data_IF_087256753674
#
_entry.id   IF_087256753674
#
_cell.length_a   1.000
_cell.length_b   1.000
_cell.length_c   1.000
_cell.angle_alpha   90.00
_cell.angle_beta   90.00
_cell.angle_gamma   90.00
#
_symmetry.space_group_name_H-M   'P 1'
#
loop_
_entity.id
_entity.type
_entity.pdbx_description
1 polymer ?
#
# COMPACT_ATOMS: atom_id res chain seq x y z
N UNK A 1 31.28 -18.01 10.69
CA UNK A 1 32.26 -17.36 9.66
C UNK A 1 31.21 -16.97 8.89
N UNK A 2 31.06 -15.06 9.10
CA UNK A 2 30.26 -14.63 7.72
C UNK A 2 30.87 -14.73 6.45
N UNK A 3 30.23 -15.35 5.49
CA UNK A 3 30.67 -15.02 4.16
C UNK A 3 30.65 -13.99 3.95
N UNK A 4 32.40 -12.97 3.34
CA UNK A 4 32.05 -11.71 2.90
C UNK A 4 31.36 -11.22 2.25
N UNK A 5 30.53 -10.34 2.29
CA UNK A 5 28.99 -9.43 1.54
C UNK A 5 29.23 -9.49 0.38
N UNK A 6 30.21 -9.00 0.07
CA UNK A 6 31.12 -9.30 -1.58
C UNK A 6 29.89 -10.46 -2.35
N UNK A 7 30.26 -11.29 -1.93
CA UNK A 7 29.84 -12.55 -2.63
C UNK A 7 28.58 -12.89 -2.36
N UNK A 8 27.62 -12.77 -0.97
CA UNK A 8 26.33 -13.17 -1.12
C UNK A 8 25.30 -11.69 -2.03
N UNK A 9 26.14 -10.76 -1.98
CA UNK A 9 25.49 -10.05 -3.17
C UNK A 9 25.35 -10.18 -4.66
N UNK A 10 26.47 -10.91 -4.97
CA UNK A 10 26.90 -11.18 -6.47
C UNK A 10 26.10 -12.72 -6.73
N UNK A 11 25.68 -13.79 -5.79
CA UNK A 11 25.05 -14.31 -5.68
C UNK A 11 23.63 -14.18 -5.66
N UNK A 12 23.15 -13.11 -5.18
CA UNK A 12 21.92 -13.29 -5.05
C UNK A 12 21.36 -12.19 -6.05
N UNK A 13 22.22 -11.11 -6.84
CA UNK A 13 22.43 -11.16 -8.47
C UNK A 13 22.08 -12.19 -9.95
N UNK A 14 23.27 -12.64 -9.45
CA UNK A 14 23.26 -13.98 -10.39
C UNK A 14 21.82 -15.25 -10.39
N UNK A 15 21.82 -15.41 -9.30
CA UNK A 15 20.62 -16.45 -8.63
C UNK A 15 19.43 -15.87 -9.26
N UNK A 16 18.67 -14.53 -8.80
CA UNK A 16 18.16 -13.76 -9.20
C UNK A 16 17.17 -13.79 -10.87
N UNK A 17 18.64 -13.56 -11.38
CA UNK A 17 18.79 -13.50 -13.39
C UNK A 17 18.46 -14.86 -13.83
N UNK A 18 19.36 -15.79 -13.11
CA UNK A 18 18.85 -16.74 -13.96
C UNK A 18 17.52 -17.61 -13.25
N UNK A 19 17.23 -17.47 -12.09
CA UNK A 19 15.88 -17.78 -11.73
C UNK A 19 14.51 -17.06 -12.70
N UNK A 20 14.96 -15.74 -12.85
CA UNK A 20 13.90 -15.32 -13.79
C UNK A 20 13.81 -15.85 -15.48
N UNK A 21 14.88 -15.95 -15.75
CA UNK A 21 15.04 -16.19 -17.12
C UNK A 21 14.72 -17.92 -17.20
N UNK A 22 15.03 -18.52 -16.30
CA UNK A 22 14.34 -20.19 -16.36
C UNK A 22 12.58 -20.13 -16.62
N UNK A 23 12.16 -19.00 -15.37
CA UNK A 23 10.83 -19.08 -15.35
C UNK A 23 10.19 -18.84 -16.34
N UNK A 24 10.90 -17.78 -17.20
CA UNK A 24 10.70 -17.48 -18.35
C UNK A 24 10.14 -18.37 -19.75
N UNK A 25 11.77 -18.93 -19.80
CA UNK A 25 11.63 -19.89 -20.71
C UNK A 25 10.86 -21.34 -20.15
N UNK A 26 10.91 -21.70 -18.63
CA UNK A 26 10.18 -22.36 -18.47
C UNK A 26 8.09 -22.81 -18.68
N UNK A 27 7.87 -21.17 -19.01
CA UNK A 27 6.31 -20.94 -19.31
C UNK A 27 5.69 -20.69 -18.39
N UNK A 28 6.06 -20.73 -17.01
CA UNK A 28 6.11 -20.29 -15.78
C UNK A 28 5.34 -18.81 -15.41
N UNK A 29 5.63 -18.23 -15.94
CA UNK A 29 5.87 -16.72 -16.20
C UNK A 29 5.74 -16.07 -17.37
N UNK A 30 5.21 -14.93 -17.75
CA UNK A 30 5.32 -14.05 -18.88
C UNK A 30 6.59 -12.74 -18.10
N UNK A 31 7.20 -12.23 -19.18
CA UNK A 31 8.35 -11.53 -18.78
C UNK A 31 7.69 -10.19 -18.59
N UNK A 32 5.88 -9.38 -19.22
CA UNK A 32 5.08 -8.50 -18.29
C UNK A 32 5.00 -8.71 -16.99
N UNK A 33 4.45 -10.04 -17.07
CA UNK A 33 4.07 -10.39 -15.33
C UNK A 33 5.15 -10.42 -14.68
N UNK A 34 6.77 -10.52 -14.69
CA UNK A 34 7.78 -10.68 -14.01
C UNK A 34 8.19 -9.28 -13.75
N UNK A 35 7.77 -8.38 -14.62
CA UNK A 35 8.28 -6.57 -14.39
C UNK A 35 7.24 -6.04 -13.25
N UNK A 36 6.32 -6.90 -13.57
CA UNK A 36 5.43 -6.40 -12.54
C UNK A 36 5.45 -6.52 -11.28
N UNK A 37 5.98 -7.76 -11.28
CA UNK A 37 6.43 -8.12 -9.82
C UNK A 37 7.12 -7.97 -9.26
N UNK A 38 8.29 -7.39 -10.20
CA UNK A 38 9.79 -7.21 -9.25
C UNK A 38 9.18 -5.72 -8.84
N UNK A 39 8.88 -4.56 -9.54
CA UNK A 39 8.32 -3.44 -9.21
C UNK A 39 7.20 -3.09 -7.68
N UNK A 40 6.42 -4.03 -7.87
CA UNK A 40 5.83 -4.02 -6.62
C UNK A 40 6.50 -4.97 -5.71
N UNK A 41 7.54 -5.91 -5.38
CA UNK A 41 8.46 -5.99 -4.55
C UNK A 41 9.20 -4.81 -4.19
N UNK A 42 9.84 -4.10 -5.25
CA UNK A 42 10.38 -2.72 -4.85
C UNK A 42 9.44 -2.12 -4.13
N UNK A 43 7.95 -1.53 -4.52
CA UNK A 43 7.34 -1.01 -3.93
C UNK A 43 6.98 -1.53 -2.22
N UNK A 44 7.02 -2.61 -2.05
CA UNK A 44 6.81 -3.16 -0.61
C UNK A 44 7.75 -2.66 0.28
N UNK A 45 9.14 -2.19 -0.67
CA UNK A 45 9.96 -1.32 0.88
C UNK A 45 9.97 -0.17 1.27
N UNK A 46 8.62 0.28 0.25
CA UNK A 46 8.60 1.88 0.45
C UNK A 46 7.29 1.73 1.77
N UNK A 47 7.03 0.97 2.18
CA UNK A 47 6.42 0.55 4.28
C UNK A 47 7.28 0.23 4.82
N UNK A 48 7.78 1.35 5.72
CA UNK A 48 9.12 1.46 7.34
C UNK A 48 8.23 0.85 7.95
N UNK A 49 7.16 0.32 8.07
CA UNK A 49 6.61 -0.51 9.19
C UNK A 49 6.49 -1.82 8.66
N UNK A 50 7.11 -2.80 9.63
CA UNK A 50 7.04 -4.26 9.08
C UNK A 50 5.77 -4.54 9.41
N UNK A 51 5.47 -4.59 10.20
CA UNK A 51 3.89 -5.39 10.89
C UNK A 51 3.16 -4.61 9.32
N UNK A 52 2.87 -3.57 9.04
CA UNK A 52 2.09 -3.01 7.74
C UNK A 52 2.50 -4.08 6.71
N UNK A 53 4.15 -4.05 6.78
CA UNK A 53 4.33 -4.72 5.18
C UNK A 53 3.73 -6.07 5.33
N UNK A 54 4.00 -7.46 6.18
CA UNK A 54 3.39 -8.16 6.47
C UNK A 54 1.77 -8.26 6.00
N UNK A 55 0.94 -7.28 6.75
CA UNK A 55 -0.46 -7.41 6.35
C UNK A 55 -0.99 -7.18 5.25
N UNK A 56 0.32 -6.08 4.10
CA UNK A 56 -0.11 -5.80 2.60
C UNK A 56 0.23 -7.14 2.02
N UNK A 57 1.34 -7.77 1.91
CA UNK A 57 2.29 -9.03 1.21
C UNK A 57 0.91 -10.23 1.83
N UNK A 58 0.21 -10.53 2.96
CA UNK A 58 -0.42 -11.22 2.75
C UNK A 58 -1.93 -11.00 2.18
N UNK A 59 -2.34 -9.68 2.27
CA UNK A 59 -3.53 -9.43 1.58
C UNK A 59 -3.27 -9.53 -0.13
N UNK A 60 -2.28 -9.14 -0.51
CA UNK A 60 -1.84 -9.64 -2.03
C UNK A 60 -2.37 -11.08 -1.96
N UNK A 61 -1.62 -11.81 -1.59
CA UNK A 61 -1.76 -13.20 -1.83
C UNK A 61 -3.04 -13.58 -1.58
N UNK A 62 -4.01 -12.99 -0.91
CA UNK A 62 -5.47 -13.45 -0.71
C UNK A 62 -6.28 -12.75 -2.12
N UNK A 63 -5.55 -11.55 -2.91
CA UNK A 63 -6.33 -11.19 -4.12
C UNK A 63 -5.58 -12.08 -5.29
N UNK A 64 -4.80 -12.51 -5.54
CA UNK A 64 -3.91 -13.47 -6.25
C UNK A 64 -4.64 -14.69 -6.21
N UNK A 65 -4.65 -15.30 -5.07
CA UNK A 65 -5.69 -16.52 -4.85
C UNK A 65 -7.01 -16.41 -5.60
N UNK A 66 -8.02 -15.12 -4.59
CA UNK A 66 -9.13 -14.84 -5.46
C UNK A 66 -9.03 -15.03 -6.58
N UNK A 67 -8.18 -14.21 -7.59
CA UNK A 67 -7.96 -14.15 -8.77
C UNK A 67 -7.74 -14.93 -9.90
N UNK A 68 -6.76 -16.23 -8.94
CA UNK A 68 -6.36 -17.52 -9.97
C UNK A 68 -7.52 -18.16 -10.03
N UNK A 69 -9.00 -18.51 -9.10
CA UNK A 69 -9.73 -19.43 -9.28
C UNK A 69 -10.92 -18.85 -10.12
N UNK A 70 -11.09 -17.40 -9.92
CA UNK A 70 -12.47 -16.84 -10.31
C UNK A 70 -12.04 -15.53 -11.12
N UNK A 71 -10.48 -15.40 -11.72
CA UNK A 71 -10.11 -14.80 -12.99
C UNK A 71 -10.49 -13.16 -12.76
N UNK A 72 -10.57 -12.14 -13.66
CA UNK A 72 -10.45 -11.02 -13.23
C UNK A 72 -11.99 -10.88 -12.65
N UNK A 73 -12.75 -11.38 -12.16
CA UNK A 73 -14.05 -11.24 -11.26
C UNK A 73 -13.45 -11.55 -10.06
N UNK A 74 -12.79 -12.41 -9.75
CA UNK A 74 -12.08 -12.45 -8.11
C UNK A 74 -11.40 -11.01 -8.02
N UNK A 75 -10.61 -10.20 -8.80
CA UNK A 75 -9.57 -9.52 -8.70
C UNK A 75 -10.77 -8.39 -8.07
N UNK A 76 -11.39 -8.14 -8.93
CA UNK A 76 -12.73 -6.83 -8.13
C UNK A 76 -13.36 -7.28 -6.82
N UNK A 77 -13.42 -8.41 -6.67
CA UNK A 77 -14.04 -8.70 -5.20
C UNK A 77 -13.36 -8.93 -4.51
N UNK A 78 -11.74 -9.63 -4.74
CA UNK A 78 -10.52 -9.07 -3.45
C UNK A 78 -10.26 -7.65 -3.14
N UNK A 79 -10.58 -6.72 -4.34
CA UNK A 79 -10.29 -5.24 -4.30
C UNK A 79 -11.01 -4.42 -3.12
N UNK A 80 -12.62 -5.11 -3.96
CA UNK A 80 -13.74 -4.64 -2.86
C UNK A 80 -13.76 -5.24 -1.02
N UNK A 81 -13.63 -6.23 -1.44
CA UNK A 81 -13.73 -7.17 0.16
C UNK A 81 -12.13 -6.25 0.69
N UNK A 82 -10.90 -5.89 0.44
CA UNK A 82 -10.17 -4.78 1.17
C UNK A 82 -10.65 -3.46 1.22
N UNK A 83 -10.98 -3.02 0.52
CA UNK A 83 -11.75 -1.51 1.18
C UNK A 83 -12.49 -1.56 1.96
N UNK A 84 -13.64 -2.32 1.78
CA UNK A 84 -14.75 -2.69 2.91
C UNK A 84 -13.99 -2.48 4.42
N UNK A 85 -12.47 -3.89 4.06
CA UNK A 85 -12.11 -4.06 5.94
C UNK A 85 -11.50 -3.12 6.31
N UNK A 86 -10.85 -2.25 5.23
CA UNK A 86 -9.93 -1.03 5.70
C UNK A 86 -10.97 0.47 6.20
N UNK A 87 -11.92 0.16 5.44
CA UNK A 87 -13.51 1.19 6.11
C UNK A 87 -13.95 0.88 7.57
N UNK A 88 -13.63 -0.27 7.83
CA UNK A 88 -14.44 -0.79 8.94
C UNK A 88 -13.09 -0.85 10.16
N UNK A 89 -11.98 -0.55 9.96
CA UNK A 89 -10.77 -0.33 10.65
C UNK A 89 -10.75 1.20 11.25
N UNK A 90 -10.67 1.24 12.33
CA UNK A 90 -10.96 2.79 12.74
C UNK A 90 -8.94 2.63 13.43
N UNK A 91 -8.42 3.94 13.62
CA UNK A 91 -7.49 4.24 14.34
C UNK A 91 -7.76 5.45 14.36
N UNK A 92 -7.47 5.14 16.38
CA UNK A 92 -7.63 6.41 17.25
C UNK A 92 -9.09 7.22 16.93
N UNK A 93 -10.48 6.70 16.88
CA UNK A 93 -11.77 6.50 16.48
C UNK A 93 -11.74 7.06 14.89
N UNK A 94 -11.13 7.60 14.67
CA UNK A 94 -11.10 7.68 12.74
C UNK A 94 -11.22 6.88 11.67
N UNK A 95 -12.03 6.34 11.02
CA UNK A 95 -11.60 5.12 9.96
C UNK A 95 -10.35 5.77 9.29
N UNK A 96 -9.48 4.37 9.06
CA UNK A 96 -8.40 4.22 8.28
C UNK A 96 -8.55 5.08 6.90
N UNK A 97 -9.80 5.22 6.60
CA UNK A 97 -9.78 5.94 5.23
C UNK A 97 -10.20 7.69 5.18
N UNK A 98 -10.16 8.17 6.70
CA UNK A 98 -10.41 9.36 6.75
C UNK A 98 -9.05 10.08 5.89
N UNK A 99 -9.29 11.30 4.68
CA UNK A 99 -10.51 11.97 4.19
C UNK A 99 -11.46 11.09 3.17
N UNK A 100 -11.52 10.42 2.61
CA UNK A 100 -12.61 9.39 1.87
C UNK A 100 -13.42 9.67 2.72
N UNK A 101 -13.39 9.36 3.88
CA UNK A 101 -14.89 8.68 4.66
C UNK A 101 -15.09 9.98 5.22
N UNK A 102 -15.95 10.96 5.79
CA UNK A 102 -16.92 11.06 5.46
C UNK A 102 -16.42 11.81 3.85
N UNK A 103 -17.14 11.69 3.06
CA UNK A 103 -17.46 12.45 1.61
C UNK A 103 -17.47 13.61 1.88
N UNK A 104 -16.75 14.47 2.33
CA UNK A 104 -17.14 16.34 2.34
C UNK A 104 -15.98 16.59 1.00
N UNK A 105 -16.55 16.72 -0.09
CA UNK A 105 -16.36 17.32 -0.71
C UNK A 105 -15.58 19.26 -0.56
N UNK A 106 -15.44 19.52 0.65
CA UNK A 106 -14.71 20.91 1.22
C UNK A 106 -13.71 20.39 1.48
N UNK A 107 -13.42 19.05 2.10
CA UNK A 107 -11.94 18.58 2.78
C UNK A 107 -10.80 18.12 1.50
N UNK A 108 -12.11 17.42 0.72
CA UNK A 108 -11.22 16.53 -0.02
C UNK A 108 -10.49 17.70 -1.15
N UNK A 109 -11.29 18.69 -1.51
CA UNK A 109 -10.33 20.09 -2.19
C UNK A 109 -9.13 20.47 -1.23
N UNK A 110 -9.88 20.49 0.29
CA UNK A 110 -9.11 21.75 1.26
C UNK A 110 -7.67 21.22 1.65
N UNK A 111 -7.71 20.21 1.80
CA UNK A 111 -6.59 18.71 2.26
C UNK A 111 -6.31 18.25 2.42
N UNK A 112 -6.97 17.18 1.64
CA UNK A 112 -6.83 15.62 0.85
C UNK A 112 -5.42 15.62 -0.11
N UNK A 113 -6.01 16.16 -1.19
CA UNK A 113 -4.70 16.40 -2.91
C UNK A 113 -3.88 17.42 -2.63
N UNK A 114 -3.90 18.97 -1.61
CA UNK A 114 -2.97 19.10 -1.31
C UNK A 114 -2.41 19.76 -0.20
N UNK A 115 -1.45 19.30 0.81
CA UNK A 115 -1.12 19.49 2.14
C UNK A 115 -0.62 20.40 2.60
N UNK A 116 -1.35 21.53 3.15
CA UNK A 116 -1.20 22.83 2.83
C UNK A 116 -0.15 22.68 4.18
N UNK A 117 1.27 23.00 4.07
CA UNK A 117 2.10 23.52 5.07
C UNK A 117 2.03 23.71 6.39
N UNK A 118 2.28 22.64 7.16
CA UNK A 118 1.66 23.33 8.49
C UNK A 118 1.75 24.58 9.13
N UNK A 119 2.97 25.83 8.87
CA UNK A 119 2.31 27.03 9.08
C UNK A 119 1.51 27.90 9.05
N UNK A 120 0.94 27.09 7.37
CA UNK A 120 -0.72 27.80 7.35
C UNK A 120 -1.80 27.51 7.52
N UNK A 121 -1.76 26.47 8.55
CA UNK A 121 -2.80 26.02 8.99
C UNK A 121 -3.85 27.13 10.64
N UNK A 122 -4.30 27.74 9.89
CA UNK A 122 -5.16 28.59 10.82
C UNK A 122 -6.22 27.72 11.54
N UNK A 123 -6.96 27.04 10.87
CA UNK A 123 -7.83 25.87 11.46
C UNK A 123 -7.56 24.42 11.74
N UNK A 124 -7.99 23.84 12.69
CA UNK A 124 -7.73 22.86 12.82
C UNK A 124 -8.63 21.71 11.60
N UNK A 125 -8.42 20.68 11.73
CA UNK A 125 -9.01 19.68 10.57
C UNK A 125 -10.46 19.82 11.25
N UNK A 126 -11.73 19.71 9.89
CA UNK A 126 -13.10 19.32 10.58
C UNK A 126 -13.46 18.13 11.06
N UNK A 127 -12.52 17.04 10.72
CA UNK A 127 -12.50 15.19 10.78
C UNK A 127 -12.51 15.40 12.48
N UNK A 128 -11.93 16.16 13.33
CA UNK A 128 -12.29 15.98 14.72
C UNK A 128 -13.10 16.27 15.20
N UNK A 129 -14.44 16.71 15.09
CA UNK A 129 -15.39 16.95 15.66
C UNK A 129 -15.30 17.95 16.85
N UNK A 130 -14.04 18.98 17.00
CA UNK A 130 -14.26 19.86 17.98
C UNK A 130 -14.94 20.99 18.26
N UNK A 131 -15.30 20.96 18.84
CA UNK A 131 -16.61 22.44 19.50
C UNK A 131 -15.78 23.49 19.05
N UNK A 132 -14.69 23.90 19.07
CA UNK A 132 -14.04 25.17 18.58
C UNK A 132 -13.06 25.10 17.24
N UNK A 133 -13.28 25.67 16.45
CA UNK A 133 -12.27 25.68 15.19
C UNK A 133 -11.00 26.08 15.01
N UNK A 134 -10.93 27.05 15.62
CA UNK A 134 -9.83 27.83 15.46
C UNK A 134 -8.59 27.58 16.55
N UNK A 135 -7.28 27.15 15.70
CA UNK A 135 -6.30 26.71 16.73
C UNK A 135 -5.61 28.44 17.18
N UNK A 136 -6.16 29.08 18.23
CA UNK A 136 -5.86 30.02 18.78
C UNK A 136 -6.39 31.46 18.79
N UNK A 137 -6.89 32.14 19.43
CA UNK A 137 -7.14 33.49 20.27
C UNK A 137 -7.88 33.19 21.77
N UNK A 138 -7.26 32.69 23.08
CA UNK A 138 -7.43 33.51 23.82
C UNK A 138 -6.18 33.01 24.77
#
# INVERSE_FOLDING_TARGET
MTLPKAIGQSLAVVGGLIIGDAAIRGGITSPTMLVVAGTTAVATYTLINQSLGGIVSMARFFVLFLSSVLGLFGFFLGVFSIILYLSRLQIFGLPYLAPISPLSLKDLLGGGVFVKPYLFRKKRAEMLKTKDRTKGNR
#
